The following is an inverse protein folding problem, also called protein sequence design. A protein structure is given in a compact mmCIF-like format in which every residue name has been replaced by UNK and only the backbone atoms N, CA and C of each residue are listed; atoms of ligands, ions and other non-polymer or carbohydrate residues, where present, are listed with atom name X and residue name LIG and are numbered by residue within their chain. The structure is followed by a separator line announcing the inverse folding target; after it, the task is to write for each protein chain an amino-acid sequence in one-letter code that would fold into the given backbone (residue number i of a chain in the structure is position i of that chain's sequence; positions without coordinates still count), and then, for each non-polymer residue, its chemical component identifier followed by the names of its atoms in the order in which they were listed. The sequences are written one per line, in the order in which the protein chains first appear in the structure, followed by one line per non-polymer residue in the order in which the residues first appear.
data_IF_854606009548
#
_entry.id   IF_854606009548
#
_cell.length_a   1.000
_cell.length_b   1.000
_cell.length_c   1.000
_cell.angle_alpha   90.00
_cell.angle_beta   90.00
_cell.angle_gamma   90.00
#
_symmetry.space_group_name_H-M   'P 1'
#
loop_
_entity.id
_entity.type
_entity.pdbx_description
1 polymer ?
#
# COMPACT_ATOMS: atom_id res chain seq x y z
N UNK A 1 19.26 42.01 2.61
CA UNK A 1 18.84 41.20 1.81
C UNK A 1 17.61 40.19 2.90
N UNK A 2 16.83 40.65 3.33
CA UNK A 2 15.82 39.93 4.03
C UNK A 2 14.64 40.40 4.06
N UNK A 3 13.21 39.86 4.08
CA UNK A 3 11.91 40.54 3.80
C UNK A 3 11.28 40.16 2.28
N UNK A 4 11.87 38.94 1.81
CA UNK A 4 10.78 38.61 0.63
C UNK A 4 10.14 36.92 1.09
N UNK A 5 9.76 36.55 1.79
CA UNK A 5 9.18 35.10 2.63
C UNK A 5 8.02 35.10 3.06
N UNK A 6 7.22 36.40 3.18
CA UNK A 6 6.08 36.77 4.37
C UNK A 6 4.75 36.58 3.25
N UNK A 7 4.88 36.74 2.10
CA UNK A 7 3.81 37.52 1.33
C UNK A 7 2.72 36.32 0.38
N UNK A 8 3.73 35.14 0.04
CA UNK A 8 3.17 34.29 -0.56
C UNK A 8 2.27 33.15 0.00
N UNK A 9 2.28 33.13 1.70
CA UNK A 9 1.09 31.86 2.49
C UNK A 9 0.22 32.98 3.25
N UNK A 10 -0.23 34.28 3.07
CA UNK A 10 -1.08 34.86 3.44
C UNK A 10 -2.31 35.07 1.92
N UNK A 11 -1.58 34.58 0.29
CA UNK A 11 -2.21 34.69 -0.91
C UNK A 11 -2.94 32.82 -0.37
N UNK A 12 -2.78 32.26 -0.44
CA UNK A 12 -3.23 31.10 0.07
C UNK A 12 -4.19 30.69 0.75
N UNK A 13 -4.51 31.41 1.93
CA UNK A 13 -5.03 31.28 3.03
C UNK A 13 -5.90 32.14 2.56
N UNK A 14 -6.22 33.25 1.90
CA UNK A 14 -7.87 34.18 1.43
C UNK A 14 -8.27 33.59 0.31
N UNK A 15 -7.55 32.42 -0.64
CA UNK A 15 -8.56 32.25 -2.07
C UNK A 15 -9.56 30.99 -1.76
N UNK A 16 -9.65 30.71 -0.15
CA UNK A 16 -9.96 29.48 0.86
C UNK A 16 -11.83 29.59 1.24
N UNK A 17 -11.97 31.20 0.60
CA UNK A 17 -12.95 31.65 2.13
C UNK A 17 -14.08 32.45 1.23
N UNK A 18 -13.98 31.96 -0.21
CA UNK A 18 -15.06 33.13 -1.33
C UNK A 18 -15.40 31.78 -1.90
N UNK A 19 -15.65 30.49 -1.70
CA UNK A 19 -16.38 29.86 -2.32
C UNK A 19 -17.65 29.18 -1.53
N UNK A 20 -18.25 29.53 -0.42
CA UNK A 20 -19.28 29.86 0.59
C UNK A 20 -20.06 30.77 -0.31
N UNK A 21 -21.64 30.32 -1.07
CA UNK A 21 -22.42 30.79 -0.99
C UNK A 21 -23.55 30.41 -2.77
N UNK A 22 -23.80 29.06 -2.39
CA UNK A 22 -24.93 28.87 -3.32
C UNK A 22 -25.69 27.34 -2.09
N UNK A 23 -26.45 27.73 -1.23
CA UNK A 23 -26.93 26.80 -1.29
C UNK A 23 -28.38 26.74 -2.14
N UNK A 24 -27.75 25.38 -2.97
CA UNK A 24 -28.86 25.17 -3.43
C UNK A 24 -30.05 24.02 -2.73
N UNK A 25 -31.30 24.40 -1.96
CA UNK A 25 -32.32 24.17 -1.79
C UNK A 25 -31.61 22.20 -2.27
N UNK A 26 -31.74 21.65 -0.87
CA UNK A 26 -31.53 19.88 -1.17
C UNK A 26 -33.49 19.55 -1.44
N UNK A 27 -33.22 19.05 -2.41
CA UNK A 27 -34.36 18.72 -2.67
C UNK A 27 -34.60 17.49 -2.58
N UNK A 28 -35.31 17.22 -1.45
CA UNK A 28 -35.53 16.00 -0.22
C UNK A 28 -36.00 14.63 -1.03
N UNK A 29 -35.02 14.16 -2.11
CA UNK A 29 -35.24 12.82 -2.86
C UNK A 29 -35.65 11.80 -1.92
N UNK A 30 -36.80 11.31 -2.02
CA UNK A 30 -38.07 10.03 -1.68
C UNK A 30 -36.57 9.13 -1.90
N UNK A 31 -36.37 8.37 -0.90
CA UNK A 31 -35.94 6.79 -1.06
C UNK A 31 -36.36 5.98 0.24
N UNK A 32 -36.32 4.61 -0.19
CA UNK A 32 -36.48 3.30 0.44
C UNK A 32 -35.45 2.97 1.21
N UNK A 33 -34.97 2.13 2.20
CA UNK A 33 -33.75 1.78 2.71
C UNK A 33 -34.13 0.47 2.59
N UNK A 34 -32.97 0.08 1.62
CA UNK A 34 -33.32 -1.22 1.46
C UNK A 34 -32.35 -2.51 2.21
N UNK A 35 -31.14 -1.88 2.78
CA UNK A 35 -30.59 -2.53 4.07
C UNK A 35 -29.50 -1.28 4.26
N UNK A 36 -29.40 -1.16 5.77
CA UNK A 36 -28.60 -0.49 6.51
C UNK A 36 -28.07 -1.32 7.62
N UNK A 37 -26.71 -2.26 7.10
CA UNK A 37 -26.26 -2.96 8.03
C UNK A 37 -24.38 -3.62 8.02
N UNK A 38 -24.00 -2.45 8.67
CA UNK A 38 -22.38 -2.01 8.73
C UNK A 38 -21.64 -3.84 9.32
N UNK A 39 -22.51 -4.15 9.57
CA UNK A 39 -22.27 -6.14 10.56
C UNK A 39 -22.19 -6.76 9.16
N UNK A 40 -23.16 -6.78 7.72
CA UNK A 40 -23.46 -7.85 7.33
C UNK A 40 -22.24 -7.68 5.84
N UNK A 41 -20.96 -8.06 6.37
CA UNK A 41 -20.07 -8.41 5.41
C UNK A 41 -19.56 -9.53 5.38
N UNK A 42 -18.88 -9.56 3.85
CA UNK A 42 -18.23 -10.91 3.39
C UNK A 42 -17.17 -11.54 4.29
N UNK A 43 -16.94 -12.44 4.89
CA UNK A 43 -15.94 -12.58 5.62
C UNK A 43 -14.58 -12.79 4.67
N UNK A 44 -14.41 -13.59 3.64
CA UNK A 44 -13.50 -13.86 2.94
C UNK A 44 -13.10 -13.25 1.64
N UNK A 45 -12.01 -12.19 1.35
CA UNK A 45 -11.91 -11.78 0.13
C UNK A 45 -10.44 -12.11 0.09
N UNK A 46 -10.65 -12.48 -1.18
CA UNK A 46 -9.08 -12.70 -2.51
C UNK A 46 -9.13 -11.42 -3.31
N UNK A 47 -8.11 -11.19 -3.50
CA UNK A 47 -7.58 -10.02 -4.63
C UNK A 47 -6.66 -10.75 -5.56
N UNK A 48 -6.59 -10.49 -6.74
CA UNK A 48 -5.42 -10.28 -7.66
C UNK A 48 -4.91 -9.00 -7.77
N UNK A 49 -3.59 -8.81 -7.32
CA UNK A 49 -3.60 -7.40 -7.82
C UNK A 49 -2.70 -7.20 -9.17
N UNK A 50 -3.25 -6.75 -9.98
CA UNK A 50 -2.37 -7.07 -11.48
C UNK A 50 -1.55 -6.12 -11.45
N UNK A 51 -1.25 -5.03 -10.81
CA UNK A 51 -0.45 -3.95 -10.86
C UNK A 51 -0.47 -3.21 -9.32
N UNK A 52 1.70 -3.42 -9.01
CA UNK A 52 1.89 -2.39 -7.90
C UNK A 52 2.83 -1.76 -8.50
N UNK A 53 3.37 -0.36 -7.80
CA UNK A 53 4.20 -0.03 -8.16
C UNK A 53 5.08 1.00 -6.89
N UNK A 54 6.27 0.06 -6.42
CA UNK A 54 7.18 0.76 -5.70
C UNK A 54 8.00 1.48 -5.42
N UNK A 55 8.66 3.04 -5.04
CA UNK A 55 9.29 3.56 -4.98
C UNK A 55 10.30 2.80 -3.69
N UNK A 56 11.18 2.38 -3.82
CA UNK A 56 12.11 2.20 -2.35
C UNK A 56 13.64 2.76 -2.64
N UNK A 57 14.20 2.86 -1.94
CA UNK A 57 15.33 3.78 -1.84
C UNK A 57 16.48 2.46 -2.36
N UNK A 58 16.09 1.96 -2.08
CA UNK A 58 16.96 0.69 -2.09
C UNK A 58 16.71 -0.33 -3.70
N UNK A 59 15.22 -0.09 -4.24
CA UNK A 59 14.93 -0.49 -5.60
C UNK A 59 13.37 0.14 -5.71
N UNK A 60 13.70 0.68 -7.18
CA UNK A 60 12.30 1.09 -7.69
C UNK A 60 11.81 0.01 -8.45
N UNK A 61 10.37 -0.50 -8.28
CA UNK A 61 10.18 -1.86 -8.87
C UNK A 61 8.52 -1.62 -9.00
N UNK A 62 7.82 -2.09 -10.07
CA UNK A 62 6.28 -2.53 -10.28
C UNK A 62 6.20 -4.33 -10.59
N UNK A 63 5.01 -4.62 -10.04
CA UNK A 63 4.61 -5.73 -10.31
C UNK A 63 3.24 -6.61 -10.39
N UNK A 64 2.92 -7.65 -9.93
CA UNK A 64 2.12 -8.17 -9.87
C UNK A 64 1.80 -8.58 -8.15
N UNK A 65 0.57 -9.14 -7.78
CA UNK A 65 0.48 -9.56 -6.54
C UNK A 65 -1.04 -10.74 -6.25
N UNK A 66 -1.09 -10.85 -4.70
CA UNK A 66 -2.02 -11.39 -4.11
C UNK A 66 -2.64 -10.76 -2.79
N UNK A 67 -3.93 -10.91 -2.58
CA UNK A 67 -3.75 -9.77 -1.30
C UNK A 67 -4.80 -11.21 -0.85
N UNK A 68 -5.20 -11.48 0.23
CA UNK A 68 -6.28 -12.39 1.04
C UNK A 68 -6.45 -11.49 2.40
N UNK A 69 -7.77 -11.39 2.82
CA UNK A 69 -8.31 -10.72 4.04
C UNK A 69 -9.27 -11.73 4.32
N UNK A 70 -9.43 -12.55 5.80
CA UNK A 70 -10.66 -12.83 5.98
C UNK A 70 -10.98 -12.61 7.71
N UNK A 71 -12.27 -11.62 7.63
CA UNK A 71 -12.86 -11.43 8.87
C UNK A 71 -13.73 -12.30 9.73
N UNK A 72 -12.96 -12.54 10.96
CA UNK A 72 -13.47 -13.42 11.73
C UNK A 72 -14.51 -12.89 13.19
N UNK A 73 -15.80 -12.88 12.26
CA UNK A 73 -16.75 -11.96 13.39
C UNK A 73 -16.32 -10.55 14.02
N UNK A 74 -16.45 -10.43 15.09
CA UNK A 74 -16.12 -9.36 15.19
C UNK A 74 -14.86 -9.04 16.40
N UNK A 75 -14.25 -9.81 15.94
CA UNK A 75 -12.73 -10.63 17.27
C UNK A 75 -11.71 -10.12 16.24
N UNK A 76 -11.34 -11.14 15.19
CA UNK A 76 -10.17 -10.64 14.83
C UNK A 76 -10.33 -10.71 13.41
N UNK A 77 -9.39 -9.82 12.60
CA UNK A 77 -9.10 -10.48 11.00
C UNK A 77 -7.94 -11.01 10.86
N UNK A 78 -7.59 -11.55 9.59
CA UNK A 78 -6.50 -12.21 8.78
C UNK A 78 -6.05 -11.80 7.85
N UNK A 79 -4.71 -11.71 7.48
CA UNK A 79 -4.38 -10.61 6.08
C UNK A 79 -3.19 -11.51 5.56
N UNK A 80 -3.41 -11.46 4.45
CA UNK A 80 -2.25 -12.16 3.64
C UNK A 80 -1.88 -11.38 2.90
N UNK A 81 -0.71 -11.03 1.94
CA UNK A 81 0.15 -10.25 0.73
C UNK A 81 1.13 -11.66 0.15
N UNK A 82 0.80 -11.24 -0.99
CA UNK A 82 1.85 -11.56 -2.08
C UNK A 82 2.15 -10.38 -2.89
N UNK A 83 3.69 -10.06 -3.20
CA UNK A 83 3.82 -9.67 -4.32
C UNK A 83 5.20 -9.81 -4.97
N UNK A 84 5.19 -9.73 -6.16
CA UNK A 84 6.49 -10.05 -7.22
C UNK A 84 6.69 -8.92 -8.23
N UNK A 85 8.05 -8.60 -8.64
CA UNK A 85 8.32 -7.74 -9.91
C UNK A 85 7.83 -8.10 -11.15
N UNK A 86 7.05 -7.99 -12.22
CA UNK A 86 7.32 -8.98 -13.23
C UNK A 86 8.34 -9.88 -13.91
N UNK A 87 9.33 -8.39 -14.59
CA UNK A 87 10.80 -8.97 -15.04
C UNK A 87 11.64 -7.93 -14.70
N UNK A 88 12.95 -8.53 -15.52
CA UNK A 88 13.88 -7.34 -14.76
C UNK A 88 13.96 -6.04 -15.55
N UNK A 89 13.29 -6.34 -16.75
CA UNK A 89 13.29 -5.36 -18.01
C UNK A 89 12.26 -4.64 -17.61
N UNK A 90 11.04 -4.79 -17.00
CA UNK A 90 9.84 -3.78 -16.47
C UNK A 90 9.57 -3.76 -15.49
N UNK A 91 10.11 -2.81 -14.72
CA UNK A 91 10.12 -1.99 -13.23
C UNK A 91 10.59 -3.20 -12.09
N UNK A 92 12.06 -3.47 -12.42
CA UNK A 92 13.17 -3.72 -11.04
C UNK A 92 14.52 -3.38 -11.50
N UNK A 93 14.48 -2.18 -10.95
CA UNK A 93 15.21 -1.14 -11.62
C UNK A 93 17.10 -1.54 -11.41
N UNK A 94 17.03 -2.17 -10.21
CA UNK A 94 18.56 -2.39 -9.71
C UNK A 94 18.90 -3.71 -9.75
N UNK A 95 17.88 -4.75 -10.13
CA UNK A 95 17.78 -6.01 -10.54
C UNK A 95 18.67 -5.93 -12.09
N UNK A 96 17.78 -5.09 -12.83
CA UNK A 96 18.06 -5.03 -14.26
C UNK A 96 19.17 -4.23 -14.77
N UNK A 97 19.91 -3.32 -13.66
CA UNK A 97 21.64 -2.40 -13.47
C UNK A 97 21.93 -3.41 -12.90
N UNK A 98 22.05 -4.36 -12.44
CA UNK A 98 23.04 -5.77 -12.14
C UNK A 98 23.46 -6.31 -12.47
N UNK A 99 22.21 -6.85 -13.64
CA UNK A 99 22.07 -7.52 -14.93
C UNK A 99 23.16 -7.15 -16.13
N UNK A 100 22.88 -5.81 -16.32
CA UNK A 100 23.48 -5.52 -17.04
C UNK A 100 24.94 -4.64 -16.78
N UNK A 101 25.26 -4.58 -16.11
CA UNK A 101 26.49 -3.15 -15.49
C UNK A 101 27.32 -4.15 -14.67
N UNK A 102 26.68 -5.04 -14.07
CA UNK A 102 27.08 -5.69 -12.70
C UNK A 102 28.71 -6.08 -13.49
N UNK A 103 29.66 -5.61 -12.46
CA UNK A 103 31.21 -6.72 -12.28
C UNK A 103 31.39 -7.77 -11.69
N UNK A 104 30.41 -8.16 -10.56
CA UNK A 104 30.03 -8.89 -9.67
C UNK A 104 29.88 -9.97 -10.41
N UNK A 105 30.26 -11.52 -9.36
CA UNK A 105 29.54 -12.86 -9.59
C UNK A 105 28.19 -13.20 -8.89
N UNK A 106 27.46 -12.53 -8.38
CA UNK A 106 26.54 -12.16 -7.46
C UNK A 106 24.99 -12.25 -8.44
N UNK A 107 24.51 -13.25 -8.20
CA UNK A 107 23.44 -13.49 -8.71
C UNK A 107 22.71 -12.67 -8.43
N UNK A 108 22.17 -11.44 -8.93
CA UNK A 108 20.76 -10.65 -8.73
C UNK A 108 19.46 -11.31 -8.36
N UNK A 109 19.05 -10.84 -7.05
CA UNK A 109 17.08 -11.51 -7.13
C UNK A 109 16.30 -10.64 -7.19
N UNK A 110 15.49 -11.68 -7.11
CA UNK A 110 14.15 -11.24 -7.51
C UNK A 110 13.48 -9.82 -6.42
N UNK A 111 12.72 -9.34 -6.97
CA UNK A 111 12.26 -8.83 -5.94
C UNK A 111 10.81 -9.03 -5.42
N UNK A 112 10.93 -9.74 -4.19
CA UNK A 112 9.77 -10.95 -3.49
C UNK A 112 9.09 -9.89 -1.72
N UNK A 113 8.16 -10.11 -2.19
CA UNK A 113 7.74 -9.52 -0.64
C UNK A 113 5.85 -10.52 -0.29
N UNK A 114 6.54 -11.22 0.80
CA UNK A 114 5.03 -11.74 1.42
C UNK A 114 4.87 -11.39 3.15
N UNK A 115 3.75 -10.70 3.31
CA UNK A 115 3.11 -10.25 4.27
C UNK A 115 1.85 -11.02 4.90
N UNK A 116 2.28 -11.47 6.31
CA UNK A 116 1.22 -12.01 7.20
C UNK A 116 1.18 -11.85 8.13
N UNK A 117 -0.17 -11.29 8.77
CA UNK A 117 -0.84 -10.26 10.03
C UNK A 117 -1.66 -10.62 10.23
N UNK A 118 -1.98 -10.18 11.42
CA UNK A 118 -3.87 -10.34 11.96
C UNK A 118 -3.86 -8.75 12.75
N UNK A 119 -5.31 -8.58 12.77
CA UNK A 119 -5.28 -7.88 13.69
C UNK A 119 -6.89 -8.08 14.26
N UNK A 120 -6.55 -7.48 16.12
CA UNK A 120 -7.41 -7.67 17.01
C UNK A 120 -8.22 -6.56 17.00
N UNK A 121 -9.56 -7.21 17.18
CA UNK A 121 -10.38 -5.70 17.59
C UNK A 121 -10.59 -5.13 18.71
N UNK A 122 -9.84 -4.52 19.22
CA UNK A 122 -10.40 -3.88 20.66
C UNK A 122 -10.93 -3.16 20.82
N UNK A 123 -11.73 -2.39 20.01
CA UNK A 123 -13.25 -1.75 20.24
C UNK A 123 -13.96 -1.82 18.62
N UNK A 124 -15.22 -2.35 18.61
CA UNK A 124 -15.80 -2.45 17.74
C UNK A 124 -17.43 -1.87 17.49
N UNK A 125 -17.92 -0.86 17.08
CA UNK A 125 -19.18 0.03 17.30
C UNK A 125 -19.63 0.48 16.04
N UNK A 126 -21.12 0.72 15.91
CA UNK A 126 -21.90 1.60 14.72
C UNK A 126 -21.65 2.73 15.95
N UNK A 127 -21.92 4.07 14.50
CA UNK A 127 -22.55 5.41 14.82
C UNK A 127 -23.24 5.62 13.89
N UNK A 128 -24.22 7.02 14.31
CA UNK A 128 -25.50 7.50 13.10
C UNK A 128 -24.37 8.20 12.31
N UNK A 129 -24.52 7.79 11.58
CA UNK A 129 -23.75 8.85 9.88
C UNK A 129 -24.55 9.25 8.57
N UNK A 130 -23.79 9.51 7.60
CA UNK A 130 -24.49 9.86 6.62
C UNK A 130 -23.77 9.43 5.36
N UNK A 131 -24.78 8.22 4.16
CA UNK A 131 -24.04 8.21 3.18
C UNK A 131 -24.51 9.38 1.87
N UNK A 132 -23.52 10.01 1.31
CA UNK A 132 -23.38 10.37 -0.18
C UNK A 132 -23.70 9.54 -1.41
N UNK A 133 -25.20 9.48 -1.96
CA UNK A 133 -25.19 8.29 -2.53
C UNK A 133 -25.55 9.62 -3.93
N UNK A 134 -24.83 8.87 -5.26
CA UNK A 134 -25.08 9.80 -6.33
C UNK A 134 -26.02 9.26 -7.35
N UNK A 135 -26.84 10.36 -7.62
CA UNK A 135 -28.36 10.05 -8.29
C UNK A 135 -28.37 9.79 -9.60
N UNK A 136 -26.95 10.44 -10.53
CA UNK A 136 -27.13 9.93 -11.92
C UNK A 136 -25.46 8.91 -11.96
N UNK A 137 -25.64 7.73 -12.53
CA UNK A 137 -23.89 7.11 -13.16
C UNK A 137 -23.61 7.87 -14.12
N UNK A 138 -24.48 8.84 -15.19
CA UNK A 138 -23.62 9.58 -15.87
C UNK A 138 -23.50 11.08 -15.60
N UNK A 139 -22.34 11.77 -16.27
CA UNK A 139 -22.02 13.18 -15.85
C UNK A 139 -23.40 13.85 -16.94
N UNK A 140 -23.99 15.12 -16.27
CA UNK A 140 -25.49 15.61 -17.40
C UNK A 140 -24.32 17.19 -17.97
N UNK A 141 -24.49 16.85 -19.49
CA UNK A 141 -23.42 18.23 -19.58
C UNK A 141 -23.86 19.49 -19.39
N UNK A 142 -23.12 20.09 -19.30
CA UNK A 142 -23.48 21.35 -18.64
C UNK A 142 -24.77 22.54 -18.76
N UNK A 143 -25.45 22.16 -18.98
CA UNK A 143 -26.55 23.00 -19.56
C UNK A 143 -27.17 23.83 -18.53
N UNK A 144 -27.94 24.87 -18.10
CA UNK A 144 -28.87 25.58 -17.61
C UNK A 144 -29.59 24.26 -16.37
N UNK A 145 -30.11 23.32 -17.16
CA UNK A 145 -30.81 22.22 -16.28
C UNK A 145 -29.96 21.80 -15.89
N UNK A 146 -29.04 21.08 -16.05
CA UNK A 146 -27.94 20.08 -15.47
C UNK A 146 -27.65 20.50 -13.90
N UNK A 147 -27.94 22.35 -13.21
CA UNK A 147 -27.49 22.75 -12.53
C UNK A 147 -29.00 22.66 -11.52
N UNK A 148 -29.55 22.31 -11.86
CA UNK A 148 -31.24 22.28 -11.44
C UNK A 148 -31.75 20.41 -10.54
N UNK A 149 -30.95 19.62 -11.17
CA UNK A 149 -31.36 18.51 -10.69
C UNK A 149 -30.13 17.65 -9.96
N UNK A 150 -30.71 17.31 -8.51
CA UNK A 150 -29.66 17.16 -7.53
C UNK A 150 -28.66 15.51 -8.05
N UNK A 151 -27.03 15.99 -7.34
CA UNK A 151 -26.34 14.96 -8.26
C UNK A 151 -26.46 14.13 -7.12
N UNK A 152 -26.94 13.98 -6.29
CA UNK A 152 -26.72 13.41 -4.94
C UNK A 152 -27.54 13.73 -3.65
N UNK A 153 -27.83 12.42 -3.29
CA UNK A 153 -28.89 12.32 -1.90
C UNK A 153 -28.35 12.04 -0.48
N UNK A 154 -27.86 13.03 0.72
CA UNK A 154 -27.55 12.41 1.68
C UNK A 154 -29.07 11.76 2.04
N UNK A 155 -28.30 10.02 3.07
CA UNK A 155 -29.18 9.35 3.64
C UNK A 155 -28.38 9.01 5.02
N UNK A 156 -29.31 8.99 6.02
CA UNK A 156 -28.67 8.28 7.32
C UNK A 156 -28.61 6.54 6.91
N UNK A 157 -27.16 6.69 7.62
CA UNK A 157 -26.79 5.15 7.34
C UNK A 157 -25.81 5.04 8.63
N UNK A 158 -25.58 3.41 9.32
CA UNK A 158 -24.74 3.49 10.22
C UNK A 158 -23.67 3.15 9.76
N UNK A 159 -22.17 3.65 10.25
CA UNK A 159 -21.45 3.53 10.27
C UNK A 159 -20.10 3.10 11.38
N UNK A 160 -19.92 1.22 10.61
CA UNK A 160 -19.02 0.63 11.73
C UNK A 160 -17.94 0.89 11.69
N UNK A 161 -17.29 1.24 13.49
CA UNK A 161 -15.68 1.84 13.69
C UNK A 161 -14.95 0.52 14.36
N UNK A 162 -13.81 0.14 13.63
CA UNK A 162 -13.35 -0.41 13.98
C UNK A 162 -11.88 -0.18 14.94
N UNK A 163 -11.53 -0.11 16.14
CA UNK A 163 -10.06 -0.06 16.92
C UNK A 163 -9.19 -1.19 16.65
N UNK A 164 -8.28 -1.50 15.96
CA UNK A 164 -7.73 -2.50 16.19
C UNK A 164 -6.21 -2.59 16.35
N UNK A 165 -5.44 -3.69 16.46
CA UNK A 165 -4.20 -3.73 16.88
C UNK A 165 -3.75 -4.75 15.66
N UNK A 166 -2.63 -4.22 14.98
CA UNK A 166 -2.49 -5.15 14.54
C UNK A 166 -0.50 -5.75 14.75
N UNK A 167 -0.85 -6.85 14.28
CA UNK A 167 1.15 -7.68 14.22
C UNK A 167 0.68 -8.99 13.28
N UNK A 168 2.52 -9.00 12.96
CA UNK A 168 2.40 -9.67 11.67
C UNK A 168 4.25 -9.69 11.24
N UNK A 169 4.19 -10.60 10.37
CA UNK A 169 5.51 -10.74 9.82
C UNK A 169 5.75 -10.37 8.35
N UNK A 170 6.32 -9.91 7.45
CA UNK A 170 6.97 -9.12 6.38
C UNK A 170 8.14 -10.33 6.21
N UNK A 171 8.75 -11.14 5.00
CA UNK A 171 9.45 -11.53 4.45
C UNK A 171 9.51 -10.61 2.88
N UNK A 172 10.96 -10.06 2.87
CA UNK A 172 11.03 -9.83 0.97
C UNK A 172 12.92 -9.74 1.14
N UNK A 173 12.65 -9.99 -0.19
CA UNK A 173 14.15 -9.70 -0.52
C UNK A 173 14.31 -9.32 -1.87
N UNK A 174 15.44 -8.15 -2.53
CA UNK A 174 16.02 -7.46 -3.13
C UNK A 174 17.14 -7.49 -3.22
N UNK A 175 17.42 -7.02 -4.43
CA UNK A 175 19.05 -6.59 -5.17
C UNK A 175 19.33 -5.17 -4.59
N UNK A 176 20.67 -4.44 -4.23
CA UNK A 176 20.93 -3.29 -3.70
C UNK A 176 22.11 -3.11 -5.08
N UNK A 177 22.32 -2.02 -5.09
CA UNK A 177 23.37 -0.87 -5.83
C UNK A 177 24.06 -0.86 -4.74
N UNK A 178 25.65 -1.88 -4.53
CA UNK A 178 26.49 -1.26 -3.14
C UNK A 178 27.31 0.30 -3.36
N UNK A 179 27.72 0.60 -4.82
CA UNK A 179 28.32 1.50 -5.39
C UNK A 179 27.39 2.94 -4.34
N UNK A 180 26.27 2.77 -4.97
CA UNK A 180 25.36 4.20 -4.16
C UNK A 180 25.16 3.85 -2.49
N UNK A 181 25.81 2.63 -2.22
CA UNK A 181 25.34 2.40 -0.56
C UNK A 181 26.71 3.26 0.35
N UNK A 182 27.66 2.81 -0.30
CA UNK A 182 28.79 2.98 -0.02
C UNK A 182 29.10 4.94 0.22
N UNK A 183 28.80 5.47 -1.25
CA UNK A 183 28.69 7.08 -1.20
C UNK A 183 28.21 7.78 -0.52
N UNK A 184 26.37 6.67 0.05
CA UNK A 184 25.91 6.96 0.85
C UNK A 184 26.42 7.32 2.73
N UNK A 185 26.96 6.21 2.73
CA UNK A 185 27.81 6.11 4.21
C UNK A 185 29.22 6.42 4.54
N UNK A 186 29.72 7.19 3.54
CA UNK A 186 31.29 7.56 3.25
C UNK A 186 31.86 6.90 3.31
N UNK A 187 31.50 5.59 2.88
CA UNK A 187 32.62 4.30 2.52
C UNK A 187 33.10 4.08 1.12
N UNK A 188 34.28 3.10 1.02
CA UNK A 188 34.46 2.87 -0.51
C UNK A 188 35.17 1.90 -0.21
N UNK A 189 35.46 0.70 -1.53
CA UNK A 189 35.36 -0.04 -1.70
C UNK A 189 36.69 -1.10 -1.04
N UNK A 190 37.63 -0.43 -0.40
CA UNK A 190 38.49 -0.52 0.34
C UNK A 190 38.12 -1.28 1.71
N UNK A 191 36.81 -0.91 1.89
CA UNK A 191 36.13 -0.98 3.66
C UNK A 191 35.43 -2.65 3.16
N UNK A 192 35.34 -3.23 1.96
CA UNK A 192 35.18 -4.30 1.98
C UNK A 192 36.12 -4.93 1.73
N UNK A 193 36.26 -6.09 2.59
CA UNK A 193 37.22 -7.16 2.47
C UNK A 193 37.06 -8.38 2.54
N UNK A 194 38.16 -8.79 2.22
CA UNK A 194 38.20 -10.77 2.75
C UNK A 194 38.53 -10.95 3.43
N UNK A 195 38.52 -12.30 3.79
CA UNK A 195 39.16 -12.59 5.08
C UNK A 195 40.53 -12.48 5.39
N UNK A 196 41.36 -12.43 4.61
CA UNK A 196 42.98 -11.76 4.17
C UNK A 196 43.01 -10.80 4.11
N UNK A 197 41.65 -9.71 4.80
CA UNK A 197 42.06 -8.22 4.60
C UNK A 197 42.27 -7.48 3.38
N UNK A 198 42.05 -8.39 2.34
CA UNK A 198 42.22 -7.95 0.78
C UNK A 198 41.17 -6.69 0.48
N UNK A 199 41.18 -5.69 -0.14
CA UNK A 199 40.16 -4.91 -0.82
C UNK A 199 39.78 -5.55 -1.57
N UNK A 200 38.14 -4.88 -1.77
CA UNK A 200 37.92 -4.81 -3.16
C UNK A 200 38.17 -3.94 -4.10
N UNK A 201 39.05 -4.40 -5.56
CA UNK A 201 39.22 -3.02 -6.46
C UNK A 201 38.80 -2.30 -6.89
N UNK A 202 38.69 -0.99 -6.62
CA UNK A 202 37.88 0.20 -7.23
C UNK A 202 37.58 -0.22 -9.12
N UNK A 203 38.70 -0.82 -9.76
CA UNK A 203 38.12 -0.99 -10.97
C UNK A 203 38.76 -2.43 -11.10
N UNK A 204 37.90 -3.44 -12.37
CA UNK A 204 38.38 -4.59 -12.47
C UNK A 204 39.15 -4.44 -13.27
N UNK A 205 39.98 -6.19 -13.55
CA UNK A 205 40.98 -6.37 -14.37
C UNK A 205 40.88 -5.67 -15.84
N UNK A 206 39.92 -5.48 -16.18
CA UNK A 206 40.20 -4.97 -17.59
C UNK A 206 40.11 -3.39 -17.77
N UNK A 207 40.12 -3.00 -16.12
CA UNK A 207 40.13 -1.52 -16.64
C UNK A 207 38.70 -0.50 -16.26
N UNK A 208 37.81 -1.20 -16.12
CA UNK A 208 36.56 -0.63 -15.73
C UNK A 208 36.33 -0.43 -14.36
N UNK A 209 35.41 0.75 -14.16
CA UNK A 209 34.97 1.12 -13.03
C UNK A 209 33.75 -0.31 -12.00
N UNK A 210 34.59 -0.40 -11.06
CA UNK A 210 33.45 -1.82 -10.40
C UNK A 210 32.16 -1.17 -10.21
N UNK A 211 31.50 -2.18 -10.07
CA UNK A 211 29.66 -2.34 -10.28
C UNK A 211 29.34 -3.15 -9.23
N UNK A 212 28.89 -2.73 -8.29
CA UNK A 212 28.94 -4.35 -7.23
C UNK A 212 27.37 -4.06 -6.99
N UNK A 213 26.69 -5.00 -6.61
CA UNK A 213 25.40 -5.21 -6.47
C UNK A 213 25.46 -6.39 -5.43
N UNK A 214 24.85 -6.40 -4.51
CA UNK A 214 24.56 -7.55 -3.46
C UNK A 214 23.10 -7.54 -3.07
N UNK A 215 22.33 -8.64 -2.81
CA UNK A 215 21.24 -8.95 -2.62
C UNK A 215 20.98 -8.50 -0.85
N UNK A 216 19.62 -8.00 -0.51
CA UNK A 216 19.21 -7.84 0.83
C UNK A 216 18.06 -8.93 0.88
N UNK A 217 18.49 -9.53 2.16
CA UNK A 217 17.11 -10.35 2.64
C UNK A 217 16.75 -9.97 3.85
N UNK A 218 15.58 -9.72 4.44
CA UNK A 218 14.93 -9.31 5.73
C UNK A 218 13.48 -10.42 6.20
N UNK A 219 13.43 -10.71 7.07
CA UNK A 219 12.49 -11.06 7.61
C UNK A 219 12.10 -10.24 8.73
N UNK A 220 10.96 -9.28 9.02
CA UNK A 220 10.62 -8.16 9.74
C UNK A 220 9.25 -8.91 10.63
N UNK A 221 9.29 -8.45 11.60
CA UNK A 221 8.22 -8.44 12.19
C UNK A 221 7.57 -7.06 12.57
N UNK A 222 6.27 -6.70 12.94
CA UNK A 222 5.76 -5.30 13.09
C UNK A 222 4.57 -5.83 13.86
N UNK A 223 4.57 -4.60 15.31
CA UNK A 223 3.46 -4.31 15.49
C UNK A 223 2.64 -2.55 15.62
N UNK A 224 1.39 -2.34 15.51
CA UNK A 224 0.74 -1.45 15.51
C UNK A 224 -0.46 -0.94 15.54
N UNK A 225 -1.35 0.05 15.01
CA UNK A 225 -2.97 0.45 15.32
C UNK A 225 -2.97 0.34 13.95
N UNK A 226 -4.28 0.27 14.13
CA UNK A 226 -5.70 0.64 13.06
C UNK A 226 -6.90 0.86 13.20
N UNK A 227 -7.16 1.57 12.09
CA UNK A 227 -8.93 2.14 12.51
C UNK A 227 -9.30 1.59 10.84
N UNK A 228 -10.60 1.08 10.89
CA UNK A 228 -11.39 0.83 9.61
C UNK A 228 -12.95 1.32 9.74
N UNK A 229 -13.45 1.59 8.88
CA UNK A 229 -14.68 1.97 8.70
C UNK A 229 -15.58 1.17 7.65
N UNK A 230 -16.65 0.86 7.81
CA UNK A 230 -17.25 0.12 7.09
C UNK A 230 -18.72 0.46 7.00
N UNK A 231 -19.31 0.81 5.88
CA UNK A 231 -20.76 1.23 5.63
C UNK A 231 -20.51 0.00 4.22
N UNK A 232 -22.31 -0.55 4.52
CA UNK A 232 -22.99 -1.21 4.12
C UNK A 232 -25.09 -0.90 3.99
N UNK A 233 -24.57 0.27 3.01
CA UNK A 233 -26.29 0.86 2.81
C UNK A 233 -26.55 0.71 1.12
N UNK A 234 -27.88 0.44 1.36
CA UNK A 234 -28.03 0.40 -0.30
C UNK A 234 -29.77 1.05 -0.13
N UNK A 235 -29.94 1.49 -0.78
CA UNK A 235 -31.40 2.54 -1.27
C UNK A 235 -31.75 2.57 -2.40
N UNK A 236 -33.36 2.25 -2.41
CA UNK A 236 -33.92 2.53 -3.95
C UNK A 236 -34.43 3.91 -4.06
N UNK A 237 -35.02 4.56 -4.84
CA UNK A 237 -35.26 5.86 -4.89
C UNK A 237 -36.35 5.45 -6.11
N UNK A 238 -37.11 6.53 -5.70
CA UNK A 238 -38.40 6.77 -6.38
C UNK A 238 -38.19 6.09 -7.91
N UNK A 239 -39.26 5.77 -9.12
CA UNK A 239 -39.00 5.62 -10.26
C UNK A 239 -38.34 5.93 -11.26
N UNK A 240 -37.09 7.37 -11.11
CA UNK A 240 -36.44 8.41 -11.28
C UNK A 240 -34.96 7.75 -11.35
N UNK A 241 -34.76 7.25 -10.42
CA UNK A 241 -33.31 6.95 -10.62
C UNK A 241 -32.85 5.54 -10.15
N UNK A 242 -31.60 5.41 -10.54
CA UNK A 242 -30.69 3.97 -9.86
C UNK A 242 -30.47 3.47 -8.61
N UNK A 243 -31.25 2.29 -8.28
CA UNK A 243 -30.48 2.10 -7.02
C UNK A 243 -29.11 2.52 -6.31
N UNK A 244 -29.15 3.29 -4.98
CA UNK A 244 -27.61 3.52 -4.37
C UNK A 244 -27.32 2.24 -3.41
N UNK A 245 -26.22 2.25 -3.81
CA UNK A 245 -25.03 1.51 -2.81
C UNK A 245 -24.19 1.99 -2.56
N UNK A 246 -23.69 2.52 -1.23
CA UNK A 246 -22.01 2.50 -0.92
C UNK A 246 -21.73 1.53 0.42
N UNK A 247 -20.84 0.23 -0.17
CA UNK A 247 -20.22 -0.97 0.72
C UNK A 247 -19.08 -0.80 0.84
N UNK A 248 -18.74 0.24 1.30
CA UNK A 248 -17.32 0.59 0.75
C UNK A 248 -16.47 -0.02 2.30
N UNK A 249 -15.46 -0.52 2.67
CA UNK A 249 -14.60 -0.77 3.67
C UNK A 249 -13.37 0.29 3.43
N UNK A 250 -12.93 0.71 3.94
CA UNK A 250 -11.62 1.79 4.60
C UNK A 250 -11.12 1.53 5.77
N UNK A 251 -9.89 0.96 5.22
CA UNK A 251 -8.56 0.87 6.45
C UNK A 251 -7.47 2.21 6.59
N UNK A 252 -7.45 2.48 7.54
CA UNK A 252 -6.15 3.49 7.67
C UNK A 252 -5.25 2.47 8.81
N UNK A 253 -3.56 2.44 8.95
CA UNK A 253 -2.96 1.58 10.16
C UNK A 253 -1.80 2.74 10.32
N UNK A 254 -1.11 2.16 11.02
CA UNK A 254 0.31 2.91 11.47
C UNK A 254 1.19 1.46 12.18
N UNK A 255 2.36 1.03 11.91
CA UNK A 255 3.35 -0.06 11.90
C UNK A 255 4.33 0.28 12.38
N UNK A 256 5.03 -0.11 13.23
CA UNK A 256 6.41 -0.51 14.00
C UNK A 256 7.30 -2.05 13.47
N UNK A 257 8.18 -1.58 12.78
CA UNK A 257 8.59 -3.00 12.47
C UNK A 257 10.03 -3.03 12.33
N UNK A 258 10.69 -4.26 12.75
CA UNK A 258 11.90 -5.09 13.25
C UNK A 258 11.87 -5.91 12.24
N UNK A 259 13.44 -5.63 12.27
CA UNK A 259 13.96 -7.06 11.38
C UNK A 259 15.35 -7.25 11.63
N UNK A 260 15.44 -8.14 12.53
CA UNK A 260 16.81 -8.43 13.51
C UNK A 260 17.34 -9.35 12.18
N UNK A 261 16.94 -10.50 11.45
CA UNK A 261 17.28 -11.41 10.28
C UNK A 261 17.92 -10.63 9.25
N UNK A 262 17.82 -9.13 9.07
CA UNK A 262 18.17 -8.35 7.90
C UNK A 262 20.24 -8.52 7.64
N UNK A 263 19.80 -8.92 6.57
CA UNK A 263 21.03 -9.37 6.01
C UNK A 263 21.79 -8.84 4.48
N UNK A 264 22.96 -8.41 4.55
CA UNK A 264 23.50 -8.11 3.09
C UNK A 264 24.03 -9.25 2.84
N UNK A 265 24.05 -9.68 1.84
CA UNK A 265 24.92 -10.70 1.29
C UNK A 265 26.74 -10.19 0.55
N UNK A 266 27.48 -11.09 0.55
CA UNK A 266 29.06 -11.03 0.26
C UNK A 266 29.09 -10.30 -0.94
N UNK A 267 29.87 -9.66 -1.40
CA UNK A 267 30.05 -9.60 -3.15
C UNK A 267 31.51 -10.58 -3.08
N UNK A 268 31.10 -11.31 -4.56
CA UNK A 268 31.72 -12.52 -5.12
C UNK A 268 32.43 -11.71 -6.47
N UNK A 269 33.74 -11.81 -5.94
CA UNK A 269 34.60 -10.91 -7.19
C UNK A 269 36.01 -12.03 -7.56
N UNK A 270 35.99 -12.34 -8.50
CA UNK A 270 37.25 -13.09 -8.86
C UNK A 270 37.27 -14.17 -8.13
N UNK A 271 36.47 -15.39 -7.58
CA UNK A 271 36.41 -15.97 -6.78
C UNK A 271 36.97 -16.02 -5.18
N UNK A 272 36.74 -14.91 -5.14
CA UNK A 272 36.97 -14.56 -3.68
C UNK A 272 35.74 -13.28 -3.02
N UNK A 273 35.24 -13.86 -1.53
CA UNK A 273 33.94 -13.08 -1.39
C UNK A 273 34.67 -12.27 -0.14
N UNK A 274 33.85 -10.93 -0.58
CA UNK A 274 34.12 -9.73 0.15
C UNK A 274 33.38 -9.42 0.91
N UNK A 275 33.47 -9.80 2.43
CA UNK A 275 32.46 -8.81 3.77
C UNK A 275 31.90 -7.22 3.55
N UNK A 276 30.29 -7.69 3.99
CA UNK A 276 29.81 -6.38 3.73
C UNK A 276 29.52 -5.81 5.13
N UNK A 277 30.11 -6.39 6.01
CA UNK A 277 30.11 -5.64 7.60
C UNK A 277 30.29 -4.25 7.96
N UNK A 278 30.71 -3.57 6.96
CA UNK A 278 31.38 -2.55 7.23
C UNK A 278 30.09 -1.38 6.78
N UNK A 279 29.07 -2.13 5.90
CA UNK A 279 27.93 -1.32 5.68
C UNK A 279 26.69 -1.40 6.36
N UNK A 280 26.71 -0.14 7.27
CA UNK A 280 25.32 -0.21 8.20
C UNK A 280 24.09 -0.64 7.81
N UNK A 281 23.39 -1.17 8.76
CA UNK A 281 21.82 -1.90 8.40
C UNK A 281 20.94 -0.96 9.35
N UNK A 282 19.98 -0.87 8.90
CA UNK A 282 19.35 -0.31 10.07
C UNK A 282 17.93 -1.19 9.75
N UNK A 283 17.74 -1.97 11.23
CA UNK A 283 16.90 -3.12 11.52
C UNK A 283 15.69 -2.26 11.86
N UNK A 284 15.09 -0.87 12.19
CA UNK A 284 14.39 -0.72 12.84
C UNK A 284 13.37 0.58 11.40
N UNK A 285 12.16 0.32 11.43
CA UNK A 285 11.18 0.70 10.41
C UNK A 285 9.71 1.08 10.94
N UNK A 286 9.06 1.99 10.36
CA UNK A 286 8.18 2.45 9.84
C UNK A 286 7.37 3.19 9.34
N UNK A 287 5.89 2.30 9.02
CA UNK A 287 4.71 2.00 8.09
C UNK A 287 3.63 2.98 8.31
N UNK A 288 3.00 3.89 7.35
CA UNK A 288 1.65 4.11 7.48
C UNK A 288 1.40 3.60 6.11
N UNK A 289 -0.16 3.57 6.90
CA UNK A 289 -1.11 3.20 5.35
C UNK A 289 -2.11 2.88 4.90
N UNK A 290 -2.79 2.94 3.97
CA UNK A 290 -4.47 2.63 3.89
C UNK A 290 -4.69 1.81 2.73
N UNK A 291 -6.39 1.33 2.79
CA UNK A 291 -6.92 0.17 2.46
C UNK A 291 -8.07 0.66 1.86
N UNK A 292 -8.40 0.47 0.57
CA UNK A 292 -10.01 0.59 0.57
C UNK A 292 -10.48 -0.49 -0.37
N UNK A 293 -11.39 -1.33 -0.23
CA UNK A 293 -12.40 -2.59 -0.76
C UNK A 293 -13.72 -2.12 -0.80
N UNK A 294 -14.77 -2.79 -1.70
CA UNK A 294 -15.91 -2.95 -1.68
C UNK A 294 -16.74 -4.34 -1.36
N UNK A 295 -17.49 -4.84 -0.42
CA UNK A 295 -17.80 -5.64 -0.01
C UNK A 295 -18.88 -5.86 -0.92
N UNK A 296 -18.52 -6.65 -2.39
CA UNK A 296 -19.23 -7.29 -3.26
C UNK A 296 -18.47 -8.63 -3.58
N UNK A 297 -19.67 -9.60 -3.78
CA UNK A 297 -19.38 -10.73 -4.51
C UNK A 297 -17.79 -10.53 -5.67
N UNK A 298 -17.67 -9.86 -6.62
CA UNK A 298 -17.28 -8.95 -7.48
C UNK A 298 -16.64 -7.73 -7.46
N UNK A 299 -15.30 -7.51 -7.18
CA UNK A 299 -15.18 -5.88 -7.08
C UNK A 299 -13.29 -5.41 -7.14
N UNK A 300 -13.08 -4.69 -6.99
CA UNK A 300 -11.80 -3.74 -6.43
C UNK A 300 -11.55 -3.42 -5.49
N UNK A 301 -10.32 -3.28 -4.96
CA UNK A 301 -9.56 -2.85 -4.31
C UNK A 301 -8.58 -1.77 -4.36
N UNK A 302 -7.85 -1.18 -3.51
CA UNK A 302 -6.68 -0.16 -3.83
C UNK A 302 -6.36 0.24 -2.37
N UNK A 303 -4.80 0.16 -2.51
CA UNK A 303 -4.19 0.91 -1.08
C UNK A 303 -2.56 1.29 -1.74
N UNK A 304 -2.20 2.21 -0.18
CA UNK A 304 -1.34 3.21 -0.53
C UNK A 304 -0.65 2.81 1.09
N UNK A 305 1.34 2.86 1.07
CA UNK A 305 1.77 2.50 2.33
C UNK A 305 3.03 3.43 1.64
N UNK A 306 3.57 4.41 3.01
CA UNK A 306 4.53 5.06 3.16
C UNK A 306 5.50 4.57 4.72
N UNK A 307 6.07 5.07 4.16
CA UNK A 307 7.37 5.09 5.19
C UNK A 307 8.93 4.61 4.93
N UNK A 308 9.32 3.95 6.61
CA UNK A 308 10.67 3.59 6.30
C UNK A 308 10.93 2.18 6.48
N UNK A 309 11.13 0.92 5.55
CA UNK A 309 11.43 -0.05 5.89
C UNK A 309 13.18 -0.29 6.53
N UNK A 310 12.91 -1.33 7.70
CA UNK A 310 14.57 -2.10 8.02
C UNK A 310 15.25 -2.20 6.53
N UNK A 311 16.08 -1.36 6.26
CA UNK A 311 17.00 -1.83 5.29
C UNK A 311 18.97 -1.52 5.34
N UNK A 312 19.21 -1.11 4.33
CA UNK A 312 20.55 -0.21 4.26
C UNK A 312 20.30 1.11 4.90
N UNK A 313 21.06 1.34 5.74
CA UNK A 313 20.90 2.70 6.48
C UNK A 313 21.34 3.93 5.63
N UNK A 314 20.25 4.84 5.97
CA UNK A 314 19.86 6.26 5.00
C UNK A 314 19.33 5.47 3.71
N UNK A 315 18.94 4.67 3.16
CA UNK A 315 17.94 4.09 2.20
C UNK A 315 16.81 3.15 2.30
N UNK A 316 16.44 3.50 3.92
CA UNK A 316 15.01 3.01 3.95
C UNK A 316 13.87 3.41 4.04
N UNK A 317 13.77 4.51 2.99
CA UNK A 317 12.32 5.02 2.22
C UNK A 317 11.52 4.70 1.84
N UNK A 318 10.35 4.32 1.47
CA UNK A 318 9.56 3.70 0.28
C UNK A 318 8.79 4.03 0.56
N UNK A 319 7.47 4.28 -0.39
CA UNK A 319 6.49 4.06 -1.20
C UNK A 319 5.33 3.68 -2.11
N UNK A 320 4.54 2.78 -1.75
CA UNK A 320 3.96 1.80 -2.46
C UNK A 320 2.56 2.61 -2.84
N UNK A 321 2.19 2.00 -4.16
CA UNK A 321 0.23 2.06 -4.80
C UNK A 321 0.25 1.06 -5.13
N UNK A 322 -1.04 0.42 -4.76
CA UNK A 322 -1.31 -0.85 -5.39
C UNK A 322 -2.87 -0.69 -5.98
N UNK A 323 -3.67 -1.49 -6.95
CA UNK A 323 -4.60 -2.16 -7.33
C UNK A 323 -5.01 -3.56 -7.44
N UNK A 324 -6.24 -3.72 -6.39
CA UNK A 324 -6.44 -5.29 -6.61
C UNK A 324 -7.76 -5.12 -7.82
N UNK A 325 -8.00 -5.92 -8.78
CA UNK A 325 -8.79 -6.08 -9.40
C UNK A 325 -8.77 -7.42 -10.00
N UNK A 326 -9.65 -8.77 -10.27
CA UNK A 326 -10.52 -8.81 -9.71
C UNK A 326 -10.34 -9.45 -8.10
N UNK A 327 -11.50 -8.84 -7.13
CA UNK A 327 -11.41 -9.16 -5.71
C UNK A 327 -12.94 -10.30 -5.63
N UNK A 328 -12.57 -10.74 -5.15
CA UNK A 328 -13.79 -12.00 -5.05
C UNK A 328 -13.86 -11.96 -3.62
N UNK A 329 -15.05 -12.20 -3.20
CA UNK A 329 -15.70 -12.15 -1.94
C UNK A 329 -16.81 -12.69 -1.43
N UNK A 330 -16.70 -14.12 -0.48
CA UNK A 330 -17.88 -14.16 0.45
C UNK A 330 -18.17 -14.10 1.46
N UNK A 331 -19.17 -14.39 1.92
CA UNK A 331 -20.14 -14.51 2.99
C UNK A 331 -19.38 -16.22 4.07
N UNK A 332 -18.89 -17.17 3.02
CA UNK A 332 -18.65 -18.65 3.62
C UNK A 332 -19.95 -19.20 4.19
N UNK A 333 -21.26 -18.43 4.44
CA UNK A 333 -21.52 -19.33 5.04
C UNK A 333 -22.80 -19.52 3.72
N UNK A 334 -22.83 -20.77 2.61
CA UNK A 334 -23.35 -21.33 1.64
C UNK A 334 -24.63 -21.97 2.66
N UNK A 335 -25.88 -20.82 2.58
CA UNK A 335 -26.80 -21.03 2.71
C UNK A 335 -27.28 -21.68 1.30
N UNK A 336 -27.20 -22.58 0.66
CA UNK A 336 -28.22 -22.97 -0.12
C UNK A 336 -29.44 -22.66 0.16
N UNK A 337 -29.67 -21.48 -0.96
CA UNK A 337 -31.12 -21.40 -1.12
C UNK A 337 -31.34 -23.03 -1.96
N UNK A 338 -32.65 -23.23 -0.69
CA UNK A 338 -33.03 -24.37 -1.20
C UNK A 338 -34.45 -23.72 -2.31
N UNK A 339 -33.66 -23.87 -3.08
CA UNK A 339 -35.67 -23.77 -4.11
C UNK A 339 -35.83 -24.45 -4.29
N UNK A 340 -37.23 -23.73 -3.66
CA UNK A 340 -38.31 -25.32 -4.03
C UNK A 340 -38.30 -25.95 -5.24
N UNK A 341 -38.71 -27.22 -5.21
CA UNK A 341 -38.82 -28.24 -6.31
C UNK A 341 -39.96 -27.15 -7.44
#
# INVERSE_FOLDING_TARGET
MANLRVSLISLFVFVGLLAYGQASEKIAVTFDELYDEPYAINKLFIGFQPLYGEVFATNVNAGFGLETQYFHKNKFSIKGHFRKSYSSKFMDFNRENALRNGTVANTPQIFSYFELGGTYHIKDFDEASTAKIFLHKKKLPPTKWAATVPSYAEVPAKLRKIYGLRAGAILWNSTADINRTLDKQGLSFSDLVTAQGDALPQQTSDGRDMAAFANLHATNAYVGGSLTWIRNVAVSFDDQYDNGVDDGIFSVFLDVMVAPTLTLDPIQYNGQSYATDAIKLNKVGVRAGFEGRYNRTLGWSYGGEVGYRPSIDGRSFFALFKIAFPVFSSNLDNKVEAFQK
#
